data_IF_450922268632
#
_entry.id   IF_450922268632
#
_cell.length_a   1.000
_cell.length_b   1.000
_cell.length_c   1.000
_cell.angle_alpha   90.00
_cell.angle_beta   90.00
_cell.angle_gamma   90.00
#
_symmetry.space_group_name_H-M   'P 1'
#
loop_
_entity.id
_entity.type
_entity.pdbx_description
1 polymer ?
#
# COMPACT_ATOMS: atom_id res chain seq x y z
N UNK A 1 -2.29 -7.02 -10.46
CA UNK A 1 -1.01 -7.47 -9.77
C UNK A 1 -0.24 -6.19 -9.04
N UNK A 2 -0.34 -6.36 -7.72
CA UNK A 2 0.03 -5.54 -6.39
C UNK A 2 1.79 -5.41 -6.50
N UNK A 3 2.52 -6.03 -6.85
CA UNK A 3 3.87 -6.33 -6.45
C UNK A 3 4.75 -5.57 -7.58
N UNK A 4 5.63 -4.40 -7.11
CA UNK A 4 6.29 -3.56 -6.95
C UNK A 4 7.80 -4.05 -6.40
N UNK A 5 8.64 -3.50 -7.79
CA UNK A 5 10.01 -3.77 -7.30
C UNK A 5 10.98 -2.21 -6.42
N UNK A 6 10.85 -2.77 -5.27
CA UNK A 6 11.45 -1.71 -4.24
C UNK A 6 13.11 -1.08 -4.41
N UNK A 7 13.99 -2.32 -4.55
CA UNK A 7 15.17 -2.41 -4.88
C UNK A 7 16.05 -3.59 -5.62
N UNK A 8 16.61 -3.75 -6.51
CA UNK A 8 17.47 -4.69 -6.89
C UNK A 8 19.06 -4.27 -6.88
N UNK A 9 19.36 -5.04 -6.95
CA UNK A 9 21.17 -5.29 -6.86
C UNK A 9 21.57 -6.50 -7.87
N UNK A 10 22.75 -6.82 -8.02
CA UNK A 10 23.65 -7.57 -9.18
C UNK A 10 22.82 -8.94 -8.98
N UNK A 11 22.16 -9.60 -7.83
CA UNK A 11 21.36 -11.16 -7.80
C UNK A 11 20.67 -11.33 -7.22
N UNK A 12 19.80 -9.81 -6.95
CA UNK A 12 18.46 -10.29 -6.00
C UNK A 12 18.07 -8.89 -6.40
N UNK A 13 16.32 -9.11 -5.94
CA UNK A 13 15.37 -7.88 -6.44
C UNK A 13 14.44 -7.98 -4.74
N UNK A 14 14.11 -6.87 -4.38
CA UNK A 14 13.38 -6.75 -3.22
C UNK A 14 11.89 -6.59 -3.93
N UNK A 15 10.67 -7.07 -3.50
CA UNK A 15 9.69 -7.31 -4.05
C UNK A 15 8.87 -6.59 -2.86
N UNK A 16 7.78 -5.40 -3.36
CA UNK A 16 6.80 -5.49 -2.12
C UNK A 16 5.35 -5.20 -2.78
N UNK A 17 4.53 -6.01 -1.80
CA UNK A 17 3.02 -6.22 -2.37
C UNK A 17 2.57 -5.22 -1.80
N UNK A 18 1.54 -4.22 -2.65
CA UNK A 18 1.40 -2.90 -1.79
C UNK A 18 -0.68 -3.65 -1.39
N UNK A 19 -0.94 -4.33 -1.53
CA UNK A 19 -1.95 -4.69 -0.64
C UNK A 19 -1.84 -5.13 0.34
N UNK A 20 -1.19 -6.29 0.35
CA UNK A 20 -0.84 -6.84 2.18
C UNK A 20 0.19 -6.51 2.89
N UNK A 21 1.00 -5.57 2.09
CA UNK A 21 2.28 -4.94 2.61
C UNK A 21 3.67 -6.00 2.91
N UNK A 22 3.12 -7.27 2.45
CA UNK A 22 4.62 -8.34 2.10
C UNK A 22 5.75 -7.76 1.23
N UNK A 23 7.25 -7.83 2.14
CA UNK A 23 8.18 -7.74 1.22
C UNK A 23 9.34 -8.89 1.31
N UNK A 24 9.42 -9.26 0.04
CA UNK A 24 10.41 -10.62 0.10
C UNK A 24 11.42 -10.06 -0.75
N UNK A 25 12.34 -10.92 -0.80
CA UNK A 25 13.93 -10.64 -1.87
C UNK A 25 14.07 -12.27 -2.63
N UNK A 26 13.77 -11.92 -3.46
CA UNK A 26 14.16 -12.93 -4.55
C UNK A 26 15.36 -12.59 -5.75
N UNK A 27 15.54 -14.10 -6.07
CA UNK A 27 16.87 -14.14 -7.33
C UNK A 27 15.79 -12.93 -8.85
N UNK A 28 16.79 -12.55 -8.99
CA UNK A 28 16.49 -11.35 -10.08
C UNK A 28 15.44 -12.25 -11.22
N UNK A 29 16.24 -13.37 -11.59
CA UNK A 29 15.41 -14.25 -12.73
C UNK A 29 14.05 -14.58 -12.24
N UNK A 30 13.96 -15.08 -10.68
CA UNK A 30 12.50 -15.40 -10.48
C UNK A 30 11.74 -13.69 -9.99
N UNK A 31 12.27 -12.77 -9.90
CA UNK A 31 11.37 -11.65 -9.58
C UNK A 31 11.16 -10.90 -11.16
N UNK A 32 11.90 -11.52 -12.34
CA UNK A 32 11.17 -11.25 -13.62
C UNK A 32 9.99 -12.44 -13.65
N UNK A 33 10.39 -13.94 -13.54
CA UNK A 33 9.18 -14.30 -13.61
C UNK A 33 8.01 -13.82 -13.48
N UNK A 34 7.93 -13.60 -11.92
CA UNK A 34 6.79 -13.29 -11.05
C UNK A 34 6.06 -11.73 -11.94
N UNK A 35 7.39 -10.88 -12.18
CA UNK A 35 6.39 -9.84 -12.59
C UNK A 35 5.89 -10.02 -14.52
N UNK A 36 6.50 -10.94 -15.00
CA UNK A 36 5.82 -11.22 -15.84
C UNK A 36 4.49 -12.14 -16.57
N UNK A 37 4.00 -12.53 -14.72
CA UNK A 37 3.04 -14.09 -14.82
C UNK A 37 3.54 -15.01 -15.33
N UNK A 38 4.70 -15.33 -15.37
CA UNK A 38 5.34 -16.75 -15.47
C UNK A 38 5.98 -17.86 -14.50
N UNK A 39 5.17 -17.13 -13.29
CA UNK A 39 5.86 -18.66 -12.15
C UNK A 39 5.44 -20.10 -12.39
N UNK A 40 6.57 -20.46 -12.53
CA UNK A 40 6.28 -22.42 -12.88
C UNK A 40 5.31 -22.48 -10.91
N UNK A 41 4.62 -23.66 -10.90
CA UNK A 41 4.23 -23.85 -9.56
C UNK A 41 5.55 -25.21 -9.12
N UNK A 42 6.39 -25.57 -9.93
CA UNK A 42 7.46 -26.70 -9.11
C UNK A 42 8.70 -25.57 -8.88
N UNK A 43 8.39 -24.03 -8.88
CA UNK A 43 9.70 -23.18 -7.99
C UNK A 43 9.18 -23.84 -6.48
N UNK A 44 10.54 -23.73 -5.92
CA UNK A 44 11.22 -24.12 -4.60
C UNK A 44 9.83 -23.62 -4.03
N UNK A 45 10.07 -22.36 -3.99
CA UNK A 45 9.47 -21.19 -3.22
C UNK A 45 8.01 -21.08 -3.32
N UNK A 46 7.13 -21.83 -4.17
CA UNK A 46 6.30 -21.39 -4.79
C UNK A 46 4.84 -21.29 -3.71
N UNK A 47 4.68 -22.05 -2.90
CA UNK A 47 3.90 -22.61 -1.64
C UNK A 47 4.07 -21.10 -0.42
N UNK A 48 5.67 -20.55 -0.37
CA UNK A 48 5.77 -19.53 0.53
C UNK A 48 5.04 -18.23 -0.65
N UNK A 49 5.40 -18.37 -1.47
CA UNK A 49 4.75 -17.21 -2.63
C UNK A 49 3.37 -16.84 -2.65
N UNK A 50 2.37 -18.38 -2.68
CA UNK A 50 0.99 -18.37 -1.91
C UNK A 50 0.57 -17.61 -0.74
N UNK A 51 1.23 -18.02 0.10
CA UNK A 51 0.94 -17.96 1.77
C UNK A 51 1.45 -16.38 2.05
N UNK A 52 2.33 -15.77 1.45
CA UNK A 52 2.37 -14.68 1.68
C UNK A 52 1.47 -13.82 0.59
N UNK A 53 0.63 -14.49 -0.19
CA UNK A 53 -0.55 -13.49 -0.94
C UNK A 53 0.51 -12.52 -2.13
N UNK A 54 1.99 -13.13 -1.95
CA UNK A 54 3.02 -12.47 -3.36
C UNK A 54 2.69 -12.88 -4.75
N UNK A 55 1.54 -14.39 -4.83
CA UNK A 55 1.30 -14.73 -5.94
C UNK A 55 -0.51 -15.48 -5.49
N UNK A 56 -1.34 -15.33 -6.29
CA UNK A 56 -2.82 -15.93 -6.18
C UNK A 56 -2.62 -16.96 -6.91
N UNK A 57 -4.24 -17.90 -6.78
CA UNK A 57 -4.56 -18.50 -7.79
C UNK A 57 -5.27 -18.02 -8.94
N UNK A 58 -5.16 -18.81 -10.30
CA UNK A 58 -5.93 -17.59 -11.15
C UNK A 58 -7.00 -17.45 -11.04
N UNK A 59 -7.80 -18.61 -10.63
CA UNK A 59 -9.44 -18.79 -10.49
C UNK A 59 -9.54 -17.58 -9.57
N UNK A 60 -8.82 -16.73 -8.86
CA UNK A 60 -9.06 -15.87 -7.50
C UNK A 60 -9.93 -14.67 -8.28
N UNK A 61 -11.00 -13.95 -7.49
CA UNK A 61 -11.49 -13.03 -7.74
C UNK A 61 -10.74 -11.58 -7.12
N UNK A 62 -9.69 -11.08 -7.39
CA UNK A 62 -8.89 -9.95 -7.09
C UNK A 62 -9.64 -8.93 -6.69
N UNK A 63 -10.96 -8.42 -7.43
CA UNK A 63 -11.91 -7.25 -6.55
C UNK A 63 -12.50 -7.41 -5.64
N UNK A 64 -13.07 -9.10 -5.39
CA UNK A 64 -14.03 -8.72 -4.59
C UNK A 64 -13.28 -9.18 -3.28
N UNK A 65 -12.08 -9.31 -3.40
CA UNK A 65 -11.10 -9.71 -2.43
C UNK A 65 -10.49 -8.30 -1.55
N UNK A 66 -10.38 -7.29 -2.72
CA UNK A 66 -9.88 -5.71 -2.32
C UNK A 66 -11.54 -5.10 -1.78
N UNK A 67 -12.49 -5.29 -2.10
CA UNK A 67 -13.75 -5.19 -1.95
C UNK A 67 -14.15 -5.51 -0.31
N UNK A 68 -13.93 -6.97 0.06
CA UNK A 68 -14.31 -7.39 1.37
C UNK A 68 -13.56 -6.66 2.17
N UNK A 69 -11.82 -6.34 1.70
CA UNK A 69 -10.98 -5.57 2.70
C UNK A 69 -11.17 -3.87 3.02
N UNK A 70 -12.03 -3.40 1.84
CA UNK A 70 -12.40 -1.80 1.95
C UNK A 70 -13.18 -2.20 3.27
N UNK A 71 -14.14 -3.13 3.42
CA UNK A 71 -15.61 -3.11 3.69
C UNK A 71 -15.22 -3.75 5.36
N UNK A 72 -13.83 -4.51 5.42
CA UNK A 72 -13.55 -4.53 6.50
C UNK A 72 -12.70 -3.51 7.56
N UNK A 73 -12.20 -2.45 6.95
CA UNK A 73 -11.40 -1.16 7.30
C UNK A 73 -12.80 -0.09 7.25
N UNK A 74 -13.91 0.04 7.25
CA UNK A 74 -14.89 0.75 6.64
C UNK A 74 -15.69 0.31 8.24
N UNK A 75 -15.71 -1.15 8.78
CA UNK A 75 -16.50 -1.38 9.95
C UNK A 75 -15.34 -1.38 10.86
N UNK A 76 -14.53 -1.08 10.94
CA UNK A 76 -13.14 -0.88 11.65
C UNK A 76 -13.40 0.49 12.39
N UNK A 77 -13.82 1.25 11.56
CA UNK A 77 -13.55 2.57 11.43
C UNK A 77 -15.11 3.29 11.96
N UNK A 78 -15.92 2.47 11.48
CA UNK A 78 -17.31 3.00 12.16
C UNK A 78 -17.09 3.47 13.81
N UNK A 79 -16.59 2.63 14.49
CA UNK A 79 -16.20 2.93 15.76
C UNK A 79 -15.03 3.74 16.34
N UNK A 80 -14.42 4.97 15.38
CA UNK A 80 -13.48 5.41 15.75
C UNK A 80 -13.82 6.57 15.86
N UNK A 81 -13.47 8.27 16.53
CA UNK A 81 -13.55 9.06 16.45
C UNK A 81 -12.14 9.88 16.23
N UNK A 82 -12.05 10.54 15.02
CA UNK A 82 -10.68 11.19 14.64
C UNK A 82 -10.98 12.57 14.95
N UNK A 83 -10.75 13.69 15.91
CA UNK A 83 -10.60 14.61 16.32
C UNK A 83 -9.50 15.66 16.01
N UNK A 84 -9.26 16.60 15.24
CA UNK A 84 -8.48 16.97 14.63
C UNK A 84 -8.24 18.71 15.59
N UNK A 85 -7.69 19.11 16.30
CA UNK A 85 -7.58 20.40 16.62
C UNK A 85 -6.59 21.08 16.13
N UNK A 86 -6.85 22.16 15.76
CA UNK A 86 -5.81 23.44 15.17
C UNK A 86 -6.03 24.57 16.14
N UNK A 87 -5.00 24.83 17.43
CA UNK A 87 -5.58 25.73 18.20
C UNK A 87 -4.81 27.23 17.78
N UNK A 88 -4.45 27.17 16.34
CA UNK A 88 -3.69 28.45 16.01
C UNK A 88 -3.68 27.68 14.24
N UNK A 89 -4.05 29.42 13.84
CA UNK A 89 -3.96 28.94 12.02
C UNK A 89 -2.69 30.40 11.70
N UNK A 90 -1.48 30.57 12.84
CA UNK A 90 -0.46 31.84 12.94
C UNK A 90 0.82 30.43 12.19
N UNK A 91 1.13 30.50 11.08
CA UNK A 91 1.70 29.66 10.35
C UNK A 91 3.40 30.55 10.04
N UNK A 92 4.41 30.20 10.41
CA UNK A 92 5.39 31.42 9.66
C UNK A 92 6.04 30.39 8.62
N UNK A 93 5.43 29.34 8.25
CA UNK A 93 5.69 28.45 6.69
C UNK A 93 5.05 29.45 5.34
N UNK A 94 5.49 29.29 4.45
CA UNK A 94 4.64 29.53 3.25
C UNK A 94 4.82 28.63 2.34
N UNK A 95 4.13 27.30 2.47
CA UNK A 95 3.93 26.00 1.60
C UNK A 95 3.22 26.02 0.28
N UNK A 96 3.63 26.33 -0.76
CA UNK A 96 2.98 26.36 -2.07
C UNK A 96 1.85 25.59 -1.88
N UNK A 97 1.83 24.49 -1.53
CA UNK A 97 0.64 23.65 -1.10
C UNK A 97 -0.56 23.88 0.22
N UNK A 98 -0.17 24.73 0.75
CA UNK A 98 -1.09 25.12 2.00
C UNK A 98 -2.24 25.69 2.04
N UNK A 99 -3.24 24.50 2.42
CA UNK A 99 -4.45 24.48 2.24
C UNK A 99 -5.27 25.21 2.99
N UNK A 100 -4.29 26.59 3.94
CA UNK A 100 -5.11 27.36 4.71
C UNK A 100 -4.32 28.57 3.82
N UNK A 101 -3.35 28.96 3.16
CA UNK A 101 -3.07 29.88 2.40
C UNK A 101 -4.29 30.43 1.45
N UNK A 102 -4.40 31.83 1.56
CA UNK A 102 -5.48 32.85 1.20
C UNK A 102 -6.68 32.54 1.93
N UNK A 103 -6.66 31.92 3.33
CA UNK A 103 -8.35 32.03 4.13
C UNK A 103 -8.06 33.16 5.42
N UNK A 104 -8.73 34.64 4.86
CA UNK A 104 -8.70 35.61 5.76
C UNK A 104 -9.37 34.79 7.19
N UNK A 105 -8.58 35.56 8.11
CA UNK A 105 -8.70 35.39 9.40
C UNK A 105 -9.62 35.49 9.90
N UNK A 106 -11.09 34.61 9.91
CA UNK A 106 -11.93 35.39 10.60
C UNK A 106 -11.97 35.12 12.00
N UNK A 107 -12.01 35.83 12.47
CA UNK A 107 -11.65 36.05 14.07
C UNK A 107 -13.18 35.50 14.87
N UNK A 108 -12.49 33.89 14.79
CA UNK A 108 -13.53 33.82 15.74
C UNK A 108 -13.47 33.74 17.49
N UNK A 109 -14.02 34.66 17.87
CA UNK A 109 -13.93 34.90 19.42
C UNK A 109 -14.91 34.38 20.19
N UNK A 110 -14.06 33.57 20.73
CA UNK A 110 -15.10 32.05 21.59
C UNK A 110 -15.23 32.83 22.69
#
# INVERSE_FOLDING_TARGET
MYNIVINKDENYSMIWNSFNGAIIKLENEIAQQLLNNKISSDLKYFNDLLETGIIIEENFDEYLMVKEKEQEILQQEQNKMSIVITPTLKCNYRCIYCFEAGKEKKKVIL
#
